data_IF_563144523661
#
_entry.id   IF_563144523661
#
_cell.length_a   1.000
_cell.length_b   1.000
_cell.length_c   1.000
_cell.angle_alpha   90.00
_cell.angle_beta   90.00
_cell.angle_gamma   90.00
#
_symmetry.space_group_name_H-M   'P 1'
#
loop_
_entity.id
_entity.type
_entity.pdbx_description
1 polymer ?
#
# COMPACT_ATOMS: atom_id res chain seq x y z
N UNK A 1 33.72 41.20 -9.13
CA UNK A 1 34.02 41.25 -7.74
C UNK A 1 32.42 39.97 -8.08
N UNK A 2 32.83 38.68 -7.37
CA UNK A 2 31.49 37.71 -7.07
C UNK A 2 30.21 38.20 -6.50
N UNK A 3 29.15 37.50 -7.21
CA UNK A 3 27.76 37.97 -6.46
C UNK A 3 27.92 36.16 -5.22
N UNK A 4 28.32 36.17 -3.74
CA UNK A 4 27.93 35.20 -3.25
C UNK A 4 26.32 35.26 -2.85
N UNK A 5 25.68 34.49 -3.54
CA UNK A 5 24.20 34.68 -2.62
C UNK A 5 24.17 33.02 -2.15
N UNK A 6 24.08 33.58 -0.81
CA UNK A 6 23.73 32.96 0.33
C UNK A 6 22.37 32.54 0.19
N UNK A 7 21.79 31.40 0.09
CA UNK A 7 20.98 31.28 0.31
C UNK A 7 20.21 31.05 2.09
N UNK A 8 19.98 31.96 2.09
CA UNK A 8 19.41 32.48 3.66
C UNK A 8 17.64 32.06 3.46
N UNK A 9 17.50 30.72 3.84
CA UNK A 9 16.71 30.26 3.93
C UNK A 9 15.88 30.13 5.63
N UNK A 10 15.20 31.18 5.99
CA UNK A 10 14.49 31.45 7.42
C UNK A 10 14.21 30.27 8.09
N UNK A 11 13.36 29.14 7.01
CA UNK A 11 13.16 28.06 7.97
C UNK A 11 13.75 26.41 7.54
N UNK A 12 14.20 25.62 8.33
CA UNK A 12 14.43 24.18 7.73
C UNK A 12 13.73 23.46 7.92
N UNK A 13 12.88 22.59 7.57
CA UNK A 13 12.20 20.82 7.50
C UNK A 13 13.01 20.02 7.57
N UNK A 14 13.29 19.35 9.09
CA UNK A 14 14.15 18.38 8.64
C UNK A 14 13.47 17.24 8.93
N UNK A 15 13.51 15.98 8.81
CA UNK A 15 13.11 14.48 9.61
C UNK A 15 14.02 14.11 10.30
N UNK A 16 14.13 14.12 11.50
CA UNK A 16 15.14 13.24 12.38
C UNK A 16 15.13 12.04 12.41
N UNK A 17 16.03 10.75 11.95
CA UNK A 17 16.62 9.60 12.44
C UNK A 17 17.61 9.14 12.73
N UNK A 18 18.12 8.52 13.69
CA UNK A 18 19.20 8.32 14.17
C UNK A 18 19.99 6.94 13.68
N UNK A 19 19.18 7.06 12.42
CA UNK A 19 19.93 5.68 12.11
C UNK A 19 19.93 5.39 10.31
N UNK A 20 21.09 5.95 9.77
CA UNK A 20 20.89 5.57 8.44
C UNK A 20 20.08 4.83 7.42
N UNK A 21 18.95 4.81 6.99
CA UNK A 21 18.12 3.76 5.85
C UNK A 21 18.52 4.47 4.29
N UNK A 22 18.23 3.74 4.05
CA UNK A 22 19.06 4.16 2.63
C UNK A 22 17.31 5.21 1.37
N UNK A 23 16.59 5.07 2.20
CA UNK A 23 15.38 6.38 1.58
C UNK A 23 14.30 6.93 3.00
N UNK A 24 14.41 8.41 3.24
CA UNK A 24 13.65 8.49 4.25
C UNK A 24 12.07 8.17 4.17
N UNK A 25 11.84 7.72 5.08
CA UNK A 25 9.85 7.40 5.36
C UNK A 25 9.32 8.31 5.00
N UNK A 26 9.83 9.41 5.12
CA UNK A 26 8.86 11.06 5.36
C UNK A 26 9.99 11.65 4.21
N UNK A 27 9.25 12.50 3.53
CA UNK A 27 9.74 13.33 2.14
C UNK A 27 8.73 14.74 3.13
N UNK A 28 9.54 15.73 2.92
CA UNK A 28 8.44 17.31 3.29
C UNK A 28 9.38 18.21 1.86
N UNK A 29 8.28 18.82 1.27
CA UNK A 29 8.56 19.63 0.35
C UNK A 29 7.48 20.98 -0.07
N UNK A 30 8.21 22.61 0.62
CA UNK A 30 9.62 22.40 0.56
C UNK A 30 10.26 22.33 1.57
N UNK A 31 11.48 22.04 1.51
CA UNK A 31 12.40 21.60 2.98
C UNK A 31 12.78 22.70 3.33
N UNK A 32 12.57 23.87 3.10
CA UNK A 32 12.91 25.05 3.70
C UNK A 32 12.23 26.72 2.26
N UNK A 33 12.35 27.56 3.46
CA UNK A 33 11.77 28.92 2.25
C UNK A 33 11.72 29.96 3.64
N UNK A 34 10.99 30.99 3.08
CA UNK A 34 10.65 32.52 3.81
C UNK A 34 8.78 32.36 3.75
N UNK A 35 8.32 33.01 5.27
CA UNK A 35 6.88 33.36 5.03
C UNK A 35 6.80 34.85 5.24
N UNK A 36 6.44 35.24 4.56
CA UNK A 36 6.02 37.23 5.05
C UNK A 36 5.03 36.97 5.76
N UNK A 37 5.16 38.26 6.74
CA UNK A 37 4.02 38.94 7.62
C UNK A 37 2.78 38.83 7.28
N UNK A 38 1.62 38.29 7.55
CA UNK A 38 0.58 37.90 7.58
C UNK A 38 0.20 36.96 6.63
N UNK A 39 1.21 35.98 6.09
CA UNK A 39 0.56 35.01 4.91
C UNK A 39 0.89 33.53 5.33
N UNK A 40 0.28 32.65 4.73
CA UNK A 40 0.69 31.68 5.16
C UNK A 40 1.87 30.58 3.97
N UNK A 41 2.15 29.01 4.72
CA UNK A 41 3.10 28.80 3.53
C UNK A 41 2.25 27.08 3.86
N UNK A 42 2.12 26.30 2.65
CA UNK A 42 1.86 25.01 2.69
C UNK A 42 2.83 23.84 2.86
N UNK A 43 3.04 22.90 3.71
CA UNK A 43 4.37 22.11 3.62
C UNK A 43 3.45 20.92 3.25
N UNK A 44 3.92 20.03 2.24
CA UNK A 44 3.36 18.73 1.29
C UNK A 44 4.65 17.49 2.04
N UNK A 45 4.22 16.69 3.03
CA UNK A 45 4.57 15.42 3.82
C UNK A 45 4.13 14.46 3.37
N UNK A 46 4.98 13.67 2.22
CA UNK A 46 4.99 11.92 1.59
C UNK A 46 5.33 11.18 2.59
N UNK A 47 4.63 10.02 2.74
CA UNK A 47 4.84 9.05 3.34
C UNK A 47 5.04 7.97 2.37
N UNK A 48 6.31 7.38 2.74
CA UNK A 48 6.88 6.21 1.32
C UNK A 48 7.28 5.47 2.08
N UNK A 49 7.50 4.38 2.99
CA UNK A 49 7.41 3.45 3.87
C UNK A 49 8.31 2.25 2.62
N UNK A 50 9.21 1.74 2.44
CA UNK A 50 9.86 0.68 1.55
C UNK A 50 9.89 -0.57 3.00
N UNK A 51 9.91 -0.66 3.63
CA UNK A 51 9.68 -1.58 4.76
C UNK A 51 8.75 -1.43 6.36
N UNK A 52 8.10 -2.88 6.95
CA UNK A 52 7.75 -2.61 7.93
C UNK A 52 8.38 -2.28 8.62
N UNK A 53 8.26 -1.05 9.61
CA UNK A 53 9.30 -0.87 10.22
C UNK A 53 8.43 0.78 11.13
N UNK A 54 9.19 0.70 12.68
CA UNK A 54 8.14 1.36 13.38
C UNK A 54 8.23 3.18 12.73
N UNK A 55 6.99 4.12 12.21
CA UNK A 55 6.84 5.08 11.66
C UNK A 55 6.80 6.29 12.45
N UNK A 56 6.90 6.44 13.58
CA UNK A 56 6.80 7.17 14.45
C UNK A 56 8.03 8.40 14.65
N UNK A 57 7.48 9.54 13.71
CA UNK A 57 8.62 10.69 13.72
C UNK A 57 8.11 11.60 14.07
N UNK A 58 8.94 13.28 14.32
CA UNK A 58 8.98 14.80 14.73
C UNK A 58 9.10 15.41 13.30
N UNK A 59 8.83 15.69 12.89
CA UNK A 59 9.25 17.32 11.68
C UNK A 59 9.32 18.64 13.08
N UNK A 60 10.39 18.58 12.95
CA UNK A 60 10.72 20.13 13.49
C UNK A 60 11.08 21.08 12.13
N UNK A 61 10.10 22.16 12.47
CA UNK A 61 10.34 23.17 11.21
C UNK A 61 11.69 24.78 12.68
N UNK A 62 12.54 24.71 11.98
CA UNK A 62 13.55 25.84 12.92
C UNK A 62 13.27 26.96 12.14
N UNK A 63 12.68 27.70 13.19
CA UNK A 63 12.43 29.52 12.79
C UNK A 63 13.65 30.30 13.04
N UNK A 64 14.47 30.60 12.38
CA UNK A 64 15.42 31.51 12.75
C UNK A 64 15.02 32.56 13.52
N UNK A 65 15.82 32.77 14.78
CA UNK A 65 15.57 34.04 15.47
C UNK A 65 13.95 33.92 16.17
N UNK A 66 13.28 32.84 16.19
CA UNK A 66 12.40 32.83 17.14
C UNK A 66 12.34 33.11 18.50
N UNK A 67 11.36 33.97 18.67
CA UNK A 67 11.51 34.87 19.79
C UNK A 67 11.15 33.51 21.62
N UNK A 68 12.11 33.89 22.32
CA UNK A 68 11.96 33.15 23.64
C UNK A 68 11.01 32.85 24.40
N UNK A 69 9.80 33.74 23.88
CA UNK A 69 8.05 33.01 24.22
C UNK A 69 7.43 32.56 23.69
N UNK A 70 7.85 31.96 22.74
CA UNK A 70 7.47 31.05 21.41
C UNK A 70 8.35 29.85 21.84
N UNK A 71 7.36 28.58 21.75
CA UNK A 71 7.68 27.29 21.37
C UNK A 71 8.40 26.84 20.11
N UNK A 72 9.30 26.06 19.95
CA UNK A 72 9.89 25.56 18.36
C UNK A 72 8.42 24.76 17.90
N UNK A 73 8.25 25.04 16.27
CA UNK A 73 7.08 24.41 16.02
C UNK A 73 7.60 22.71 16.06
N UNK A 74 6.95 21.74 16.08
CA UNK A 74 6.97 20.47 16.14
C UNK A 74 6.00 19.47 15.80
N UNK A 75 5.81 18.87 14.61
CA UNK A 75 4.59 18.09 14.63
C UNK A 75 4.80 16.47 14.33
N UNK A 76 4.30 15.88 14.92
CA UNK A 76 4.03 14.26 15.32
C UNK A 76 3.66 13.59 13.89
N UNK A 77 4.42 12.97 13.46
CA UNK A 77 3.55 12.04 12.48
C UNK A 77 4.32 10.85 13.13
N UNK A 78 2.81 9.37 12.43
CA UNK A 78 2.76 8.43 12.30
C UNK A 78 2.02 7.66 11.39
N UNK A 79 2.03 6.67 11.25
CA UNK A 79 2.07 6.11 9.97
C UNK A 79 1.85 4.40 10.59
N UNK A 80 0.99 3.43 9.38
CA UNK A 80 1.04 1.80 9.55
C UNK A 80 1.57 1.63 7.75
N UNK A 81 2.38 0.69 8.15
CA UNK A 81 3.13 0.02 7.10
C UNK A 81 2.61 -1.57 7.16
N UNK A 82 1.51 -2.02 6.05
CA UNK A 82 1.45 -3.38 6.41
C UNK A 82 2.57 -4.33 4.63
N UNK A 83 2.72 -5.46 5.44
CA UNK A 83 3.03 -6.67 4.85
C UNK A 83 2.28 -7.06 4.03
N UNK A 84 2.21 -7.84 3.14
CA UNK A 84 0.89 -9.00 2.44
C UNK A 84 1.30 -9.98 3.36
N UNK A 85 0.85 -10.68 3.92
CA UNK A 85 0.83 -12.56 4.80
C UNK A 85 1.86 -13.25 4.01
N UNK A 86 1.23 -13.35 2.47
CA UNK A 86 2.20 -13.78 1.66
C UNK A 86 2.02 -13.31 0.22
N UNK A 87 2.68 -13.54 -0.82
CA UNK A 87 2.86 -12.68 -1.95
C UNK A 87 2.28 -13.98 -3.01
N UNK A 88 1.44 -14.11 -3.94
CA UNK A 88 0.99 -15.00 -4.38
C UNK A 88 1.63 -14.39 -6.12
N UNK A 89 2.29 -14.93 -6.91
CA UNK A 89 3.29 -14.63 -8.33
C UNK A 89 2.28 -15.56 -9.15
N UNK A 90 1.44 -15.04 -9.63
CA UNK A 90 0.26 -15.44 -10.35
C UNK A 90 0.25 -15.47 -11.52
N UNK A 91 0.52 -16.00 -12.79
CA UNK A 91 0.12 -14.99 -14.52
C UNK A 91 -0.60 -14.58 -14.50
N UNK A 92 -0.37 -13.53 -14.83
CA UNK A 92 -1.65 -12.12 -15.69
C UNK A 92 -2.73 -13.13 -16.85
N UNK A 93 -3.72 -12.55 -16.17
CA UNK A 93 -4.79 -13.29 -17.28
C UNK A 93 -6.44 -11.48 -16.82
N UNK A 94 -6.48 -12.00 -18.25
CA UNK A 94 -8.00 -11.08 -18.48
C UNK A 94 -9.12 -11.76 -17.82
N UNK A 95 -9.45 -12.82 -17.66
CA UNK A 95 -10.59 -14.24 -17.52
C UNK A 95 -11.82 -13.09 -16.33
N UNK A 96 -11.52 -12.40 -15.92
CA UNK A 96 -12.49 -11.37 -15.38
C UNK A 96 -13.05 -10.08 -15.99
N UNK A 97 -11.74 -9.33 -16.26
CA UNK A 97 -12.31 -7.80 -17.14
C UNK A 97 -12.79 -8.02 -18.24
N UNK A 98 -12.02 -9.46 -19.44
CA UNK A 98 -12.41 -9.36 -20.70
C UNK A 98 -13.83 -10.35 -20.16
N UNK A 99 -14.63 -10.67 -19.56
CA UNK A 99 -15.89 -11.00 -19.47
C UNK A 99 -15.80 -12.24 -19.86
N UNK A 100 -15.06 -13.17 -19.48
CA UNK A 100 -15.07 -14.78 -20.42
C UNK A 100 -15.76 -15.18 -18.98
N UNK A 101 -15.96 -14.85 -17.79
CA UNK A 101 -17.07 -15.30 -17.11
C UNK A 101 -18.55 -15.26 -17.49
N UNK A 102 -19.47 -16.97 -17.45
CA UNK A 102 -20.86 -16.47 -17.74
C UNK A 102 -21.28 -15.81 -16.52
N UNK A 103 -22.62 -14.74 -17.34
CA UNK A 103 -23.11 -14.07 -16.26
C UNK A 103 -24.04 -15.31 -14.80
N UNK A 104 -23.99 -16.27 -15.29
CA UNK A 104 -24.79 -17.18 -14.76
C UNK A 104 -23.88 -17.74 -13.08
N UNK A 105 -22.81 -17.32 -13.21
CA UNK A 105 -21.69 -18.88 -12.64
C UNK A 105 -21.98 -17.89 -11.06
N UNK A 106 -22.12 -18.62 -10.24
CA UNK A 106 -21.91 -17.98 -8.71
C UNK A 106 -21.13 -17.80 -8.26
N UNK A 107 -20.66 -16.60 -7.50
CA UNK A 107 -19.35 -15.85 -6.91
C UNK A 107 -18.93 -16.82 -5.75
N UNK A 108 -17.88 -15.82 -4.90
CA UNK A 108 -17.65 -16.50 -3.65
C UNK A 108 -18.65 -16.70 -2.50
N UNK A 109 -19.82 -15.94 -2.42
CA UNK A 109 -20.91 -16.06 -1.64
C UNK A 109 -21.70 -16.89 -2.41
N UNK A 110 -21.73 -17.62 -3.26
CA UNK A 110 -22.50 -18.74 -3.64
C UNK A 110 -23.93 -18.10 -4.44
N UNK A 111 -24.23 -16.83 -4.37
CA UNK A 111 -25.05 -15.40 -4.90
C UNK A 111 -24.07 -15.72 -6.25
N UNK A 112 -25.22 -15.45 -7.65
CA UNK A 112 -25.07 -15.01 -8.85
C UNK A 112 -24.62 -13.30 -8.72
N UNK A 113 -23.08 -12.90 -8.85
CA UNK A 113 -22.98 -11.69 -8.37
C UNK A 113 -21.46 -11.73 -9.53
N UNK A 114 -21.15 -10.35 -10.01
CA UNK A 114 -19.87 -9.90 -10.31
C UNK A 114 -18.96 -10.37 -9.70
N UNK A 115 -17.48 -11.04 -9.93
CA UNK A 115 -16.43 -11.17 -9.27
C UNK A 115 -15.66 -9.67 -9.11
N UNK A 116 -14.94 -9.61 -7.93
CA UNK A 116 -14.21 -8.32 -8.06
C UNK A 116 -12.85 -8.15 -9.12
N UNK A 117 -12.84 -6.94 -9.81
CA UNK A 117 -11.92 -7.18 -10.61
C UNK A 117 -10.22 -7.68 -10.77
N UNK A 118 -10.14 -7.45 -9.19
CA UNK A 118 -8.87 -7.36 -8.63
C UNK A 118 -9.04 -9.07 -8.52
N UNK A 119 -9.87 -9.92 -8.52
CA UNK A 119 -9.64 -11.42 -8.52
C UNK A 119 -8.94 -12.27 -9.50
N UNK A 120 -7.73 -12.75 -8.83
CA UNK A 120 -7.02 -13.30 -9.57
C UNK A 120 -7.35 -15.07 -9.85
N UNK A 121 -7.35 -15.27 -11.09
CA UNK A 121 -7.60 -16.32 -11.88
C UNK A 121 -6.50 -17.54 -12.34
N UNK A 122 -7.16 -18.63 -11.70
CA UNK A 122 -5.90 -19.78 -12.30
C UNK A 122 -6.56 -20.73 -13.36
N UNK A 123 -6.33 -20.26 -14.50
CA UNK A 123 -7.01 -21.18 -15.70
C UNK A 123 -5.98 -22.19 -15.38
N UNK A 124 -6.76 -23.62 -16.10
CA UNK A 124 -6.28 -24.93 -16.96
C UNK A 124 -7.08 -25.01 -17.88
N UNK A 125 -6.04 -25.47 -19.22
CA UNK A 125 -6.43 -26.33 -19.98
C UNK A 125 -6.07 -27.88 -20.29
N UNK A 126 -6.90 -28.54 -20.43
CA UNK A 126 -6.84 -30.29 -20.39
C UNK A 126 -7.24 -30.16 -21.84
N UNK A 127 -6.75 -31.48 -22.52
CA UNK A 127 -7.29 -32.25 -23.29
C UNK A 127 -7.52 -33.65 -23.18
N UNK A 128 -8.40 -34.17 -23.58
CA UNK A 128 -8.75 -35.40 -23.30
C UNK A 128 -9.08 -35.91 -21.95
N UNK A 129 -9.58 -37.24 -21.38
CA UNK A 129 -9.93 -37.77 -19.82
C UNK A 129 -9.47 -38.11 -19.15
N UNK A 130 -8.98 -38.46 -17.81
CA UNK A 130 -7.67 -39.23 -17.40
C UNK A 130 -6.49 -38.57 -17.59
N UNK A 131 -6.23 -37.40 -17.82
CA UNK A 131 -4.98 -36.88 -18.14
C UNK A 131 -5.02 -35.75 -16.56
N UNK A 132 -3.67 -35.90 -15.91
CA UNK A 132 -3.38 -35.16 -15.02
C UNK A 132 -2.94 -33.88 -15.04
N UNK A 133 -3.25 -32.98 -15.30
CA UNK A 133 -3.11 -31.46 -15.75
C UNK A 133 -2.42 -31.37 -13.90
N UNK A 134 -0.90 -30.54 -14.13
CA UNK A 134 -0.60 -29.87 -13.19
C UNK A 134 -0.15 -28.48 -13.24
N UNK A 135 -0.39 -27.07 -12.88
CA UNK A 135 -0.53 -25.91 -13.05
C UNK A 135 0.31 -25.43 -11.43
N UNK A 136 1.13 -24.84 -11.58
CA UNK A 136 2.68 -24.31 -10.41
C UNK A 136 2.41 -23.01 -10.88
N UNK A 137 2.64 -22.56 -9.23
CA UNK A 137 3.26 -20.91 -9.21
C UNK A 137 3.45 -20.66 -7.68
N UNK A 138 4.51 -19.22 -7.56
CA UNK A 138 5.18 -19.15 -6.05
C UNK A 138 4.34 -18.11 -5.57
N UNK A 139 4.49 -18.98 -3.87
CA UNK A 139 3.61 -17.99 -3.06
C UNK A 139 5.46 -17.79 -1.85
N UNK A 140 5.17 -16.52 -1.97
CA UNK A 140 6.65 -15.70 -1.41
C UNK A 140 6.11 -15.63 -0.02
N UNK A 141 7.12 -15.99 0.90
CA UNK A 141 6.13 -15.60 2.23
C UNK A 141 7.29 -14.84 2.88
N UNK A 142 7.37 -13.50 2.76
CA UNK A 142 8.27 -12.29 3.08
C UNK A 142 8.27 -12.39 4.79
N UNK A 143 7.79 -13.44 5.71
CA UNK A 143 7.74 -13.10 6.76
C UNK A 143 9.25 -14.45 7.57
N UNK A 144 8.85 -14.35 9.00
CA UNK A 144 9.76 -15.71 9.78
C UNK A 144 8.07 -16.60 10.17
N UNK A 145 7.42 -16.41 9.68
CA UNK A 145 6.14 -17.14 10.44
C UNK A 145 5.75 -18.24 9.53
N UNK A 146 5.62 -19.52 9.63
CA UNK A 146 5.39 -20.18 8.92
C UNK A 146 3.69 -20.68 8.45
N UNK A 147 3.38 -21.01 7.33
CA UNK A 147 1.88 -20.63 6.38
C UNK A 147 2.42 -21.78 6.17
N UNK A 148 0.15 -22.25 6.33
CA UNK A 148 -0.10 -23.89 5.67
C UNK A 148 -1.27 -23.18 4.82
N UNK A 149 -1.08 -23.95 3.63
CA UNK A 149 -2.36 -23.36 2.34
C UNK A 149 -3.18 -24.48 2.03
N UNK A 150 -4.56 -24.03 1.97
CA UNK A 150 -5.77 -25.55 1.99
C UNK A 150 -6.47 -24.70 0.86
N UNK A 151 -7.01 -25.68 0.26
CA UNK A 151 -8.19 -24.73 -1.05
C UNK A 151 -9.32 -26.00 -0.62
N UNK A 152 -10.49 -24.37 -0.26
CA UNK A 152 -11.59 -24.99 0.08
C UNK A 152 -12.04 -24.50 -1.05
N UNK A 153 -13.59 -25.27 -1.21
CA UNK A 153 -14.81 -25.44 -2.38
C UNK A 153 -15.47 -24.41 -1.73
N UNK A 154 -15.90 -24.00 -2.76
CA UNK A 154 -16.71 -23.05 -2.81
C UNK A 154 -17.91 -23.69 -2.73
N UNK A 155 -18.70 -23.51 -1.76
CA UNK A 155 -19.87 -24.24 -1.54
C UNK A 155 -21.31 -24.12 -2.47
N UNK A 156 -21.89 -24.75 -3.39
CA UNK A 156 -22.54 -24.82 -4.29
C UNK A 156 -23.95 -23.86 -3.07
N UNK A 157 -24.51 -22.81 -3.55
CA UNK A 157 -25.42 -21.78 -2.90
C UNK A 157 -26.57 -23.61 -3.43
N UNK A 158 -27.50 -24.43 -2.04
CA UNK A 158 -28.47 -24.44 -2.12
C UNK A 158 -29.43 -23.98 -2.78
N UNK A 159 -29.70 -24.13 -4.47
CA UNK A 159 -30.82 -22.77 -4.73
C UNK A 159 -31.96 -23.48 -4.29
N UNK A 160 -32.92 -22.87 -2.80
CA UNK A 160 -34.10 -23.43 -2.31
C UNK A 160 -34.78 -24.62 -3.34
N UNK A 161 -35.11 -25.97 -2.58
CA UNK A 161 -35.95 -26.78 -2.96
C UNK A 161 -36.85 -25.69 -2.91
N UNK A 162 -37.81 -25.20 -3.94
CA UNK A 162 -39.28 -24.88 -3.81
C UNK A 162 -39.87 -25.82 -3.54
N UNK A 163 -40.65 -25.69 -2.79
CA UNK A 163 -40.98 -27.27 -1.62
C UNK A 163 -42.22 -27.45 -2.92
N UNK A 164 -42.71 -28.46 -2.75
CA UNK A 164 -43.89 -29.04 -3.01
C UNK A 164 -44.84 -28.75 -2.66
N UNK A 165 -46.30 -28.41 -2.99
CA UNK A 165 -47.92 -28.47 -3.43
C UNK A 165 -48.52 -28.75 -4.70
#
# INVERSE_FOLDING_TARGET
AGAMSSSNNPFSAASSSAASFPSPLYTITPSGGSVEGGQSSQLVVRFAPKEVEDCERIIAIDIQNLDASYEPLRIRLNGRVLRPWCHFDLPENDYVTAGKRGPERPGPSGSIEALDPNTKVLEFESLGVKVKNTKRFMVLNPTNMTYDFYWDPVKPSVLASGGGG
#
